data_IF_246591553794
#
_entry.id   IF_246591553794
#
_cell.length_a   1.000
_cell.length_b   1.000
_cell.length_c   1.000
_cell.angle_alpha   90.00
_cell.angle_beta   90.00
_cell.angle_gamma   90.00
#
_symmetry.space_group_name_H-M   'P 1'
#
loop_
_entity.id
_entity.type
_entity.pdbx_description
1 polymer ?
#
# COMPACT_ATOMS: atom_id res chain seq x y z
N UNK A 1 -8.98 2.92 12.29
CA UNK A 1 -8.68 3.56 10.86
C UNK A 1 -8.66 2.70 9.33
N UNK A 2 -9.08 2.86 8.27
CA UNK A 2 -9.02 1.99 7.24
C UNK A 2 -8.01 2.69 6.00
N UNK A 3 -7.74 1.78 5.57
CA UNK A 3 -6.81 1.87 4.70
C UNK A 3 -7.01 2.21 3.16
N UNK A 4 -6.47 3.27 2.41
CA UNK A 4 -6.70 3.56 0.97
C UNK A 4 -6.33 2.45 -0.09
N UNK A 5 -6.64 1.59 0.06
CA UNK A 5 -6.31 0.33 -0.83
C UNK A 5 -6.12 0.76 -2.62
N UNK A 6 -6.77 2.16 -3.14
CA UNK A 6 -6.62 2.24 -4.52
C UNK A 6 -5.32 2.65 -4.39
N UNK A 7 -5.20 3.78 -3.71
CA UNK A 7 -3.63 4.64 -3.27
C UNK A 7 -2.61 3.71 -3.43
N UNK A 8 -2.61 2.53 -2.58
CA UNK A 8 -1.17 1.58 -3.03
C UNK A 8 -0.97 1.29 -4.41
N UNK A 9 -2.36 0.95 -5.00
CA UNK A 9 -2.26 0.22 -5.96
C UNK A 9 -1.74 1.67 -7.32
N UNK A 10 -2.42 2.88 -7.10
CA UNK A 10 -1.93 4.08 -7.68
C UNK A 10 -0.51 4.14 -7.74
N UNK A 11 0.08 4.12 -6.07
CA UNK A 11 1.85 4.23 -5.93
C UNK A 11 2.93 3.59 -6.71
N UNK A 12 2.27 2.45 -6.70
CA UNK A 12 2.87 1.04 -7.43
C UNK A 12 2.71 1.59 -8.50
N UNK A 13 1.96 1.80 -9.45
CA UNK A 13 1.80 1.68 -10.77
C UNK A 13 2.40 3.14 -10.93
N UNK A 14 2.58 4.13 -10.50
CA UNK A 14 3.14 5.66 -10.77
C UNK A 14 4.57 5.29 -10.57
N UNK A 15 5.37 4.68 -10.14
CA UNK A 15 6.68 3.73 -9.87
C UNK A 15 6.79 2.79 -10.87
N UNK A 16 5.60 2.36 -11.37
CA UNK A 16 6.01 1.53 -12.74
C UNK A 16 6.86 0.27 -12.47
N UNK A 17 6.21 -0.14 -11.53
CA UNK A 17 6.59 -1.93 -10.80
C UNK A 17 5.38 -2.79 -10.71
N UNK A 18 5.54 -4.08 -11.15
CA UNK A 18 4.94 -5.27 -10.97
C UNK A 18 4.66 -5.43 -9.50
N UNK A 19 3.38 -5.84 -9.40
CA UNK A 19 2.88 -6.32 -7.96
C UNK A 19 4.42 -7.55 -7.53
N UNK A 20 5.17 -8.38 -8.14
CA UNK A 20 6.10 -9.04 -7.77
C UNK A 20 7.40 -8.09 -7.44
N UNK A 21 7.61 -6.82 -8.17
CA UNK A 21 8.61 -6.51 -7.58
C UNK A 21 8.63 -5.40 -6.41
N UNK A 22 7.39 -5.25 -6.07
CA UNK A 22 6.72 -4.02 -4.93
C UNK A 22 6.86 -5.22 -3.70
N UNK A 23 6.46 -6.80 -3.94
CA UNK A 23 6.22 -7.95 -2.99
C UNK A 23 7.87 -8.17 -2.32
N UNK A 24 8.77 -8.03 -3.37
CA UNK A 24 10.34 -8.93 -3.09
C UNK A 24 10.85 -7.20 -2.65
N UNK A 25 10.53 -6.19 -2.48
CA UNK A 25 11.00 -4.75 -2.03
C UNK A 25 10.73 -4.58 -0.42
N UNK A 26 9.22 -5.06 -0.10
CA UNK A 26 8.39 -5.16 0.80
C UNK A 26 8.67 -7.01 1.70
N UNK A 27 8.74 -7.34 1.42
CA UNK A 27 9.12 -8.70 2.04
C UNK A 27 8.16 -9.65 1.87
N UNK A 28 7.46 -9.76 1.12
CA UNK A 28 5.84 -10.08 0.89
C UNK A 28 5.50 -10.88 -0.36
N UNK A 29 4.91 -11.68 -0.37
CA UNK A 29 4.54 -12.77 -2.16
C UNK A 29 3.63 -11.52 -2.78
N UNK A 30 3.78 -11.33 -4.12
CA UNK A 30 2.64 -10.90 -5.28
C UNK A 30 1.51 -11.07 -4.77
N UNK A 31 0.60 -12.41 -4.41
CA UNK A 31 -0.27 -12.27 -4.10
C UNK A 31 -1.01 -11.66 -2.83
N UNK A 32 -0.16 -11.46 -2.22
CA UNK A 32 -0.26 -10.94 -0.33
C UNK A 32 -0.42 -9.07 -1.34
N UNK A 33 0.73 -8.35 -2.10
CA UNK A 33 0.37 -7.18 -2.38
C UNK A 33 -1.02 -6.90 -3.26
N UNK A 34 -1.59 -7.64 -3.93
CA UNK A 34 -2.53 -8.10 -4.48
C UNK A 34 -3.89 -8.32 -3.70
N UNK A 35 -3.47 -8.32 -2.88
CA UNK A 35 -4.82 -8.65 -1.51
C UNK A 35 -4.82 -7.06 -1.06
N UNK A 36 -3.66 -7.22 -0.77
CA UNK A 36 -3.71 -5.35 0.16
C UNK A 36 -4.22 -4.53 -0.95
N UNK A 37 -3.96 -4.24 -2.65
CA UNK A 37 -4.57 -3.24 -3.48
C UNK A 37 -5.78 -3.28 -3.40
N UNK A 38 -6.09 -4.88 -3.40
CA UNK A 38 -7.95 -5.05 -3.74
C UNK A 38 -8.66 -5.14 -2.80
N UNK A 39 -8.02 -4.55 -1.46
CA UNK A 39 -8.69 -4.54 -0.39
C UNK A 39 -9.49 -5.61 0.05
N UNK A 40 -8.57 -6.65 0.03
CA UNK A 40 -9.16 -8.06 0.62
C UNK A 40 -8.19 -8.13 1.83
N UNK A 41 -7.37 -7.78 1.69
CA UNK A 41 -6.47 -7.90 3.29
C UNK A 41 -6.47 -6.37 3.43
N UNK A 42 -6.02 -6.02 4.95
CA UNK A 42 -5.46 -4.51 5.27
C UNK A 42 -3.47 -5.37 5.22
N UNK A 43 -2.80 -4.11 5.03
CA UNK A 43 -1.54 -4.61 5.43
C UNK A 43 -1.06 -4.37 7.23
N UNK A 44 -0.36 -4.42 7.49
CA UNK A 44 0.27 -3.88 8.93
C UNK A 44 0.87 -2.92 9.08
N UNK A 45 0.47 -2.24 10.26
CA UNK A 45 1.33 -0.79 10.63
C UNK A 45 2.49 -1.29 10.05
N UNK A 46 3.87 -2.03 10.36
CA UNK A 46 4.85 -2.32 9.77
C UNK A 46 5.02 -2.52 8.21
N UNK A 47 3.69 -3.12 7.61
CA UNK A 47 4.06 -3.00 5.97
C UNK A 47 3.49 -1.74 5.45
N UNK A 48 2.73 -0.77 6.25
CA UNK A 48 2.21 0.20 5.37
C UNK A 48 4.14 1.83 5.97
N UNK A 49 4.52 1.37 7.27
CA UNK A 49 5.77 1.83 7.48
C UNK A 49 6.42 1.39 6.03
N UNK A 50 6.80 0.47 5.58
CA UNK A 50 7.81 0.04 4.74
C UNK A 50 7.09 0.66 3.17
N UNK A 51 5.53 0.56 3.07
CA UNK A 51 4.81 1.43 1.59
C UNK A 51 5.28 2.93 1.86
N UNK A 52 5.05 3.52 3.15
CA UNK A 52 5.82 4.69 3.29
C UNK A 52 7.14 5.00 2.84
N UNK A 53 7.91 4.52 3.31
CA UNK A 53 9.27 4.32 3.26
C UNK A 53 9.79 4.16 1.63
N UNK A 54 8.99 3.00 0.94
CA UNK A 54 9.34 2.69 0.01
C UNK A 54 8.83 3.97 -1.40
N UNK A 55 7.82 4.21 -1.21
CA UNK A 55 7.21 5.59 -2.05
C UNK A 55 7.26 6.90 -1.77
N UNK A 56 8.36 7.24 0.07
CA UNK A 56 8.39 8.51 -0.13
C UNK A 56 7.00 9.39 0.75
N UNK A 57 6.25 8.67 0.90
CA UNK A 57 5.08 9.00 1.59
C UNK A 57 4.81 8.86 2.86
N UNK A 58 4.10 9.22 3.61
CA UNK A 58 3.76 9.30 5.11
C UNK A 58 2.53 8.49 5.27
N UNK A 59 2.29 7.55 6.34
CA UNK A 59 1.56 6.70 6.64
C UNK A 59 0.41 7.20 6.82
N UNK A 60 -0.38 8.44 6.84
CA UNK A 60 -1.51 9.09 7.11
C UNK A 60 -1.71 9.62 5.38
N UNK A 61 -1.19 9.48 4.80
CA UNK A 61 -1.04 10.03 3.10
C UNK A 61 -1.86 8.38 2.79
N UNK A 62 -1.76 7.04 3.17
CA UNK A 62 -1.91 5.77 3.05
C UNK A 62 -3.54 5.70 3.69
N UNK A 63 -3.79 6.48 4.66
CA UNK A 63 -5.26 6.12 5.49
C UNK A 63 -6.55 6.62 4.49
N UNK A 64 -7.25 6.09 4.61
CA UNK A 64 -8.46 6.77 4.03
C UNK A 64 -8.90 8.05 5.00
N UNK A 65 -9.53 9.07 4.52
CA UNK A 65 -9.41 10.47 5.30
C UNK A 65 -11.17 10.55 5.05
N UNK A 66 -11.40 9.94 6.47
CA UNK A 66 -13.10 10.10 6.65
C UNK A 66 -12.96 11.80 6.73
N UNK A 67 -13.66 12.69 5.30
CA UNK A 67 -14.24 13.50 5.45
C UNK A 67 -15.42 13.53 6.49
N UNK A 68 -15.15 14.12 7.80
CA UNK A 68 -16.55 14.19 8.77
C UNK A 68 -17.15 15.87 8.16
N UNK A 69 -17.66 15.84 7.39
CA UNK A 69 -18.79 17.00 7.03
C UNK A 69 -20.02 16.63 7.68
#
# INVERSE_FOLDING_TARGET
>A
MKVNHQLLLRLRRKHSMTQRELGERLNKAKETISRYENGVKNPSLQTLCSYAEVFGVTIDELMEKKLKV
#
